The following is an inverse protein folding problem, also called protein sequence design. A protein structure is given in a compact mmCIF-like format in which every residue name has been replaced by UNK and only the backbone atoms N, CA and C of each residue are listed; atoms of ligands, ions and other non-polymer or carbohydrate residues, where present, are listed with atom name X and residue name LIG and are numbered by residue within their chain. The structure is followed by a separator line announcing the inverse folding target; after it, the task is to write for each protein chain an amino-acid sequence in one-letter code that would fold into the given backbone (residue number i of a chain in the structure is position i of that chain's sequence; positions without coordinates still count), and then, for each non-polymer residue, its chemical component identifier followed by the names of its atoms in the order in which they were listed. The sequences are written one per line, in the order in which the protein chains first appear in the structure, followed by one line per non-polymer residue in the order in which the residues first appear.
data_IF_797145148576
#
_entry.id   IF_797145148576
#
_cell.length_a   1.000
_cell.length_b   1.000
_cell.length_c   1.000
_cell.angle_alpha   90.00
_cell.angle_beta   90.00
_cell.angle_gamma   90.00
#
_symmetry.space_group_name_H-M   'P 1'
#
loop_
_entity.id
_entity.type
_entity.pdbx_description
1 polymer ?
#
# COMPACT_ATOMS: atom_id res chain seq x y z
N UNK A 1 -10.71 20.22 3.09
CA UNK A 1 -9.90 20.19 2.24
C UNK A 1 -10.10 20.32 1.12
N UNK A 2 -8.86 20.68 -0.29
CA UNK A 2 -9.24 20.48 -1.13
C UNK A 2 -8.62 19.16 -1.95
N UNK A 3 -9.56 18.78 -3.46
CA UNK A 3 -9.02 17.61 -3.98
C UNK A 3 -7.56 17.33 -4.08
N UNK A 4 -6.79 18.38 -4.40
CA UNK A 4 -5.36 18.56 -4.41
C UNK A 4 -4.57 18.15 -2.99
N UNK A 5 -5.30 18.83 -2.29
CA UNK A 5 -4.43 18.34 -0.54
C UNK A 5 -5.35 16.84 -0.57
N UNK A 6 -6.55 16.15 -0.77
CA UNK A 6 -6.44 14.77 -0.39
C UNK A 6 -5.64 14.26 -1.19
N UNK A 7 -5.34 14.16 -2.35
CA UNK A 7 -4.48 13.75 -2.89
C UNK A 7 -2.81 13.34 -2.79
N UNK A 8 -2.37 15.02 -2.12
CA UNK A 8 -1.07 14.79 -1.45
C UNK A 8 -1.34 14.10 -0.15
N UNK A 9 -2.26 13.48 0.27
CA UNK A 9 -2.26 12.86 1.53
C UNK A 9 -1.98 11.30 1.34
N UNK A 10 -2.42 11.04 -0.19
CA UNK A 10 -2.45 9.84 -0.56
C UNK A 10 -0.74 9.45 -1.26
N UNK A 11 -0.21 10.82 -1.89
CA UNK A 11 0.92 10.50 -2.29
C UNK A 11 1.86 10.47 -1.37
N UNK A 12 1.99 10.90 -0.32
CA UNK A 12 2.67 10.92 1.01
C UNK A 12 2.58 9.31 1.91
N UNK A 13 1.30 9.03 1.68
CA UNK A 13 0.93 7.69 2.35
C UNK A 13 2.32 6.59 1.26
N UNK A 14 2.02 6.68 0.26
CA UNK A 14 2.78 6.23 -0.86
C UNK A 14 4.14 6.17 -0.72
N UNK A 15 4.53 7.39 -0.29
CA UNK A 15 6.46 7.85 -0.90
C UNK A 15 6.74 7.22 0.68
N UNK A 16 6.31 7.93 1.54
CA UNK A 16 6.83 8.03 2.92
C UNK A 16 6.46 6.84 3.93
N UNK A 17 5.60 6.21 3.92
CA UNK A 17 5.29 5.29 4.79
C UNK A 17 5.21 3.85 3.74
N UNK A 18 5.03 3.85 2.51
CA UNK A 18 4.86 2.71 1.96
C UNK A 18 6.44 1.93 1.57
N UNK A 19 7.10 3.38 0.84
CA UNK A 19 8.18 3.14 -0.01
C UNK A 19 9.44 3.70 1.15
N UNK A 20 9.55 5.00 1.88
CA UNK A 20 10.63 4.75 2.58
C UNK A 20 10.52 4.53 3.98
N UNK A 21 9.22 3.37 4.43
CA UNK A 21 9.02 3.02 5.59
C UNK A 21 9.26 3.90 6.64
N UNK A 22 8.82 5.29 6.34
CA UNK A 22 8.72 6.35 7.53
C UNK A 22 7.60 5.83 8.69
N UNK A 23 7.50 5.22 9.09
CA UNK A 23 6.59 5.45 10.31
C UNK A 23 6.06 6.48 11.27
N UNK A 24 7.29 7.57 11.57
CA UNK A 24 6.89 8.69 12.16
C UNK A 24 5.70 9.13 11.23
N UNK A 25 5.77 9.83 10.30
CA UNK A 25 5.05 9.91 9.06
C UNK A 25 3.60 9.63 9.33
N UNK A 26 3.10 8.52 9.69
CA UNK A 26 1.90 7.96 10.03
C UNK A 26 0.74 8.53 10.16
N UNK A 27 0.99 9.46 11.50
CA UNK A 27 0.08 10.19 12.36
C UNK A 27 -0.57 11.27 11.91
N UNK A 28 0.90 11.73 11.16
CA UNK A 28 0.37 13.23 10.10
C UNK A 28 -0.62 13.03 8.97
N UNK A 29 -0.41 12.08 8.39
CA UNK A 29 -1.28 11.18 6.69
C UNK A 29 -2.38 10.76 7.45
N UNK A 30 -2.44 9.88 8.19
CA UNK A 30 -3.63 9.07 8.46
C UNK A 30 -3.88 8.55 10.14
N UNK A 31 -4.73 8.39 10.36
CA UNK A 31 -5.61 8.47 11.45
C UNK A 31 -6.39 6.53 11.79
N UNK A 32 -6.77 6.51 12.99
CA UNK A 32 -7.40 5.43 12.89
C UNK A 32 -7.09 4.02 11.94
N UNK A 33 -8.29 3.40 11.62
CA UNK A 33 -8.24 2.29 10.49
C UNK A 33 -6.99 2.12 9.64
N UNK A 34 -6.78 3.01 9.29
CA UNK A 34 -5.62 3.29 7.71
C UNK A 34 -4.38 3.16 9.01
N UNK A 35 -3.97 4.40 9.69
CA UNK A 35 -2.79 4.23 10.69
C UNK A 35 -2.59 3.09 11.34
N UNK A 36 -3.61 2.39 11.70
CA UNK A 36 -3.08 0.95 12.03
C UNK A 36 -2.78 -0.28 11.36
N UNK A 37 -3.47 -0.16 9.52
CA UNK A 37 -2.99 -0.84 8.71
C UNK A 37 -1.60 -0.43 8.51
N UNK A 38 -1.49 0.89 8.32
CA UNK A 38 0.04 0.81 7.99
C UNK A 38 1.22 0.35 9.17
N UNK A 39 0.64 0.75 10.60
CA UNK A 39 1.86 0.24 11.19
C UNK A 39 1.80 -1.53 11.36
N UNK A 40 0.63 -2.19 11.37
CA UNK A 40 0.90 -3.40 11.42
C UNK A 40 1.46 -4.23 9.98
N UNK A 41 1.44 -3.47 8.93
CA UNK A 41 2.04 -3.49 7.48
C UNK A 41 3.68 -3.28 7.40
N UNK A 42 4.16 -2.34 7.90
CA UNK A 42 5.39 -1.89 8.01
C UNK A 42 6.23 -3.12 8.56
N UNK A 43 6.13 -3.74 9.56
CA UNK A 43 6.92 -4.88 9.86
C UNK A 43 6.87 -5.96 9.10
N UNK A 44 5.44 -7.17 9.60
CA UNK A 44 5.59 -8.26 8.75
C UNK A 44 5.62 -8.36 7.36
N UNK A 45 5.08 -7.55 6.32
CA UNK A 45 5.36 -7.45 5.14
C UNK A 45 6.39 -6.72 4.63
N UNK A 46 7.40 -5.85 5.05
CA UNK A 46 8.77 -5.56 4.78
C UNK A 46 9.50 -6.78 4.90
N UNK A 47 9.12 -7.08 6.02
CA UNK A 47 10.33 -8.85 6.27
C UNK A 47 10.03 -9.61 4.99
N UNK A 48 8.81 -9.89 4.81
CA UNK A 48 8.44 -10.60 3.54
C UNK A 48 9.16 -10.21 2.12
N UNK A 49 9.18 -9.31 2.06
CA UNK A 49 9.78 -8.01 0.96
C UNK A 49 10.43 -6.70 0.90
N UNK A 50 11.20 -6.62 1.36
CA UNK A 50 12.35 -5.92 1.87
C UNK A 50 12.60 -4.60 0.77
N UNK A 51 12.44 -4.70 -0.72
CA UNK A 51 12.36 -4.42 -1.70
C UNK A 51 10.81 -3.64 -2.10
N UNK A 52 10.07 -3.54 -1.39
CA UNK A 52 8.39 -3.65 -1.51
C UNK A 52 8.34 -2.27 -1.76
N UNK A 53 7.95 -1.88 -3.68
CA UNK A 53 7.75 -0.75 -4.28
C UNK A 53 6.19 -0.35 -4.48
N UNK A 54 5.63 0.80 -4.29
CA UNK A 54 4.28 1.29 -4.65
C UNK A 54 4.59 2.09 -5.56
N UNK A 55 4.12 2.22 -7.30
CA UNK A 55 3.84 3.22 -7.78
C UNK A 55 2.42 3.64 -8.08
N UNK A 56 2.26 4.61 -8.27
CA UNK A 56 1.39 5.63 -8.58
C UNK A 56 1.22 5.35 -9.57
N UNK A 57 0.04 4.80 -10.35
CA UNK A 57 -0.92 4.56 -12.15
C UNK A 57 -1.56 6.59 -12.05
N UNK A 58 -2.40 6.26 -10.99
CA UNK A 58 -3.63 7.14 -11.65
C UNK A 58 -4.38 7.38 -10.03
N UNK A 59 -4.31 8.86 -9.75
CA UNK A 59 -5.42 9.12 -8.53
C UNK A 59 -6.38 10.57 -9.24
N UNK A 60 -8.05 9.73 -8.75
CA UNK A 60 -8.97 10.25 -9.15
C UNK A 60 -9.91 10.88 -7.56
N UNK A 61 -10.23 12.06 -7.75
CA UNK A 61 -10.78 12.01 -6.45
C UNK A 61 -11.81 13.09 -6.57
N UNK A 62 -12.91 13.49 -5.96
CA UNK A 62 -14.04 13.87 -5.66
C UNK A 62 -14.67 14.02 -4.30
N UNK A 63 -15.15 15.07 -3.95
CA UNK A 63 -15.33 15.49 -2.23
C UNK A 63 -14.35 14.42 -1.33
N UNK A 64 -14.53 13.92 -0.20
CA UNK A 64 -13.59 13.68 0.29
C UNK A 64 -12.76 11.98 0.45
N UNK A 65 -12.99 11.72 -0.81
CA UNK A 65 -13.12 10.52 -1.41
C UNK A 65 -11.59 10.60 -2.39
N UNK A 66 -10.67 9.59 -2.28
CA UNK A 66 -9.55 9.63 -3.68
C UNK A 66 -9.38 7.95 -3.83
N UNK A 67 -9.54 7.77 -4.90
CA UNK A 67 -9.62 6.76 -5.54
C UNK A 67 -8.36 6.42 -6.19
N UNK A 68 -7.33 5.35 -5.64
CA UNK A 68 -5.85 5.05 -6.58
C UNK A 68 -5.61 4.05 -7.04
N UNK A 69 -5.10 3.87 -8.06
CA UNK A 69 -5.03 2.74 -8.42
C UNK A 69 -2.88 2.81 -8.45
N UNK A 70 -2.43 1.74 -8.00
CA UNK A 70 -1.36 0.96 -7.98
C UNK A 70 -0.52 0.27 -8.56
N UNK A 71 0.50 -0.15 -9.08
CA UNK A 71 1.33 -1.18 -9.56
C UNK A 71 2.22 -1.20 -8.52
N UNK A 72 2.47 -2.65 -7.96
CA UNK A 72 3.73 -3.17 -6.58
C UNK A 72 4.60 -4.13 -7.44
N UNK A 73 5.89 -4.07 -7.01
CA UNK A 73 6.60 -4.84 -6.81
C UNK A 73 7.46 -5.43 -5.57
N UNK A 74 7.90 -6.03 -5.80
CA UNK A 74 8.59 -6.78 -4.63
C UNK A 74 9.44 -8.07 -4.90
N UNK A 75 10.41 -8.38 -4.01
CA UNK A 75 11.01 -9.44 -3.78
C UNK A 75 10.88 -10.38 -2.81
N UNK A 76 10.75 -11.71 -3.10
CA UNK A 76 10.21 -13.00 -1.63
C UNK A 76 11.27 -13.59 -0.76
N UNK A 77 11.63 -12.50 -0.11
CA UNK A 77 13.05 -12.97 0.85
C UNK A 77 12.98 -13.36 2.54
N UNK A 78 11.63 -13.22 2.74
CA UNK A 78 10.84 -13.69 4.14
C UNK A 78 9.83 -14.42 3.91
N UNK A 79 9.25 -15.01 4.74
CA UNK A 79 8.51 -16.02 5.43
C UNK A 79 6.92 -15.15 4.91
N UNK A 80 5.67 -15.51 3.77
CA UNK A 80 4.68 -14.90 3.68
C UNK A 80 3.57 -16.05 3.14
N UNK A 81 2.58 -15.61 3.44
CA UNK A 81 1.71 -16.80 3.89
C UNK A 81 1.56 -18.34 4.34
N UNK A 82 2.79 -18.69 5.17
CA UNK A 82 3.12 -19.87 5.28
C UNK A 82 4.09 -20.49 3.96
N UNK A 83 4.26 -19.74 3.39
CA UNK A 83 5.39 -19.81 2.25
C UNK A 83 6.99 -19.19 2.27
N UNK A 84 8.34 -20.01 2.82
CA UNK A 84 9.40 -19.83 2.88
C UNK A 84 9.94 -18.87 1.85
N UNK A 85 10.56 -17.75 1.62
CA UNK A 85 11.28 -16.98 0.84
C UNK A 85 11.80 -17.56 0.05
N UNK A 86 11.30 -17.34 -1.07
CA UNK A 86 11.83 -18.34 -2.74
C UNK A 86 12.83 -17.51 -3.38
N UNK A 87 12.94 -16.33 -3.01
CA UNK A 87 14.41 -15.46 -3.64
C UNK A 87 13.22 -14.81 -5.47
N UNK A 88 12.26 -15.42 -5.37
CA UNK A 88 11.39 -14.98 -6.68
C UNK A 88 10.70 -13.29 -6.73
N UNK A 89 10.32 -12.79 -7.52
CA UNK A 89 10.13 -11.58 -7.75
C UNK A 89 8.73 -11.20 -8.13
N UNK A 90 7.91 -10.86 -7.87
CA UNK A 90 6.38 -9.83 -8.59
C UNK A 90 6.68 -8.65 -9.33
N UNK A 91 6.26 -7.83 -9.99
CA UNK A 91 5.97 -6.82 -11.13
C UNK A 91 5.26 -6.57 -11.90
N UNK A 92 4.76 -5.22 -11.20
CA UNK A 92 3.29 -4.80 -12.01
C UNK A 92 2.30 -5.54 -11.37
N UNK A 93 1.85 -5.68 -10.25
CA UNK A 93 0.87 -6.38 -9.62
C UNK A 93 -0.11 -4.74 -8.75
N UNK A 94 -1.52 -4.96 -9.34
CA UNK A 94 -2.46 -4.05 -9.82
C UNK A 94 -2.93 -4.29 -7.93
N UNK A 95 -2.88 -2.91 -7.42
CA UNK A 95 -3.94 -2.20 -6.27
C UNK A 95 -4.83 -1.50 -6.31
N UNK A 96 -5.88 -1.74 -5.84
CA UNK A 96 -7.02 0.01 -6.14
C UNK A 96 -7.62 -0.16 -4.68
N UNK A 97 -8.00 1.09 -4.73
CA UNK A 97 -8.31 1.51 -3.26
C UNK A 97 -8.95 2.61 -3.24
N UNK A 98 -10.43 2.83 -2.65
CA UNK A 98 -10.74 4.50 -2.59
C UNK A 98 -10.62 4.63 -1.48
N UNK A 99 -9.97 6.15 -0.74
CA UNK A 99 -9.55 6.32 0.30
C UNK A 99 -10.78 6.95 0.67
N UNK A 100 -10.88 7.15 1.89
CA UNK A 100 -11.74 8.56 2.60
C UNK A 100 -11.12 8.94 3.27
N UNK A 101 -11.22 10.83 2.91
CA UNK A 101 -10.57 11.86 4.51
C UNK A 101 -11.77 12.17 5.06
N UNK A 102 -10.42 12.25 6.31
CA UNK A 102 -11.57 13.10 7.48
C UNK A 102 -10.56 13.58 8.55
N UNK A 103 -10.76 14.77 8.80
CA UNK A 103 -10.36 15.80 9.78
C UNK A 103 -8.85 15.62 9.20
N UNK A 104 -8.69 16.44 7.90
CA UNK A 104 -7.44 16.01 7.31
C UNK A 104 -6.44 15.05 7.63
N UNK A 105 -6.89 13.56 7.40
CA UNK A 105 -6.23 12.62 7.37
C UNK A 105 -6.86 11.67 6.71
N UNK A 106 -6.03 10.66 6.37
CA UNK A 106 -6.63 9.53 5.79
C UNK A 106 -7.55 8.22 6.84
N UNK A 107 -8.67 7.73 6.93
CA UNK A 107 -9.42 7.50 7.73
C UNK A 107 -9.88 6.17 7.35
N UNK A 108 -10.33 5.91 6.62
CA UNK A 108 -10.64 4.78 6.00
C UNK A 108 -10.33 4.40 4.52
N UNK A 109 -10.33 3.10 4.11
CA UNK A 109 -10.37 2.26 2.36
C UNK A 109 -10.86 1.30 2.69
N UNK A 110 -11.26 1.11 1.32
CA UNK A 110 -11.78 0.21 0.73
C UNK A 110 -11.01 -0.07 -0.37
N UNK A 111 -10.26 -1.40 -0.80
CA UNK A 111 -9.61 -1.62 -1.72
C UNK A 111 -9.81 -3.35 -2.10
N UNK A 112 -9.07 -3.60 -2.99
CA UNK A 112 -8.56 -5.08 -3.46
C UNK A 112 -7.18 -4.60 -4.36
N UNK A 113 -6.53 -6.07 -4.17
CA UNK A 113 -5.47 -6.34 -4.80
C UNK A 113 -5.34 -7.31 -5.41
N UNK A 114 -4.51 -7.36 -6.49
CA UNK A 114 -4.52 -8.63 -7.02
C UNK A 114 -3.13 -10.13 -6.65
N UNK A 115 -3.96 -10.60 -5.36
CA UNK A 115 -2.95 -11.14 -4.97
C UNK A 115 -2.27 -12.88 -5.78
N UNK A 116 -3.63 -12.99 -6.91
CA UNK A 116 -3.30 -14.39 -7.40
C UNK A 116 -2.44 -13.88 -8.87
N UNK A 117 -2.31 -12.52 -8.72
CA UNK A 117 -1.28 -12.28 -10.08
C UNK A 117 0.37 -12.70 -9.19
N UNK A 118 -0.13 -11.72 -7.86
CA UNK A 118 1.68 -12.13 -7.05
C UNK A 118 1.69 -13.38 -6.88
N UNK A 119 1.07 -14.13 -6.40
CA UNK A 119 1.16 -15.80 -5.94
C UNK A 119 1.75 -16.36 -7.39
N UNK A 120 0.35 -16.19 -8.35
CA UNK A 120 1.42 -16.92 -9.76
C UNK A 120 2.92 -17.00 -10.01
N UNK A 121 3.50 -15.02 -9.74
CA UNK A 121 4.72 -14.45 -9.79
C UNK A 121 5.45 -15.37 -9.49
N UNK A 122 5.14 -15.93 -8.25
CA UNK A 122 6.32 -16.18 -6.86
C UNK A 122 6.15 -17.50 -7.14
N UNK A 123 5.39 -18.34 -7.98
CA UNK A 123 5.21 -20.05 -8.67
C UNK A 123 4.59 -20.26 -7.16
N UNK A 124 3.61 -20.25 -6.63
CA UNK A 124 2.88 -20.64 -5.82
C UNK A 124 1.70 -21.72 -6.10
N UNK A 125 1.75 -22.43 -5.36
CA UNK A 125 0.49 -23.60 -5.33
C UNK A 125 -0.50 -23.02 -5.19
N UNK A 126 -1.80 -23.13 -6.15
CA UNK A 126 -2.99 -22.70 -5.56
C UNK A 126 -4.38 -23.43 -5.78
#
# INVERSE_FOLDING_TARGET
MSIEENKALVRRLVQEVVNDCNEEAVDEIAAGEIAQAARGWIGPFRRAFPDFRMEIVDLVAEGDKVAAHFKCSGTHEGDWQGHAATGRRFEGVDEIYIFEVKDGRLQGAVGVEDNLARMRQLEFEL
#
